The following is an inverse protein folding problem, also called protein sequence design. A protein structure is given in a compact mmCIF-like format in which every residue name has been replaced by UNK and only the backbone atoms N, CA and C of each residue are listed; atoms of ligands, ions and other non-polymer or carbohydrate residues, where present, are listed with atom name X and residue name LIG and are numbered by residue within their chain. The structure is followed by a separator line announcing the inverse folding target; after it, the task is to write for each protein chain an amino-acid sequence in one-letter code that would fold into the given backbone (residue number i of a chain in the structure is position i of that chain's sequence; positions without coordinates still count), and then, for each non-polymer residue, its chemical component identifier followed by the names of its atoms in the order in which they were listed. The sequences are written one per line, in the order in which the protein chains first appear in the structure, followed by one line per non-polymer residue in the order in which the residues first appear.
data_IF_283413057713
#
_entry.id   IF_283413057713
#
_cell.length_a   1.000
_cell.length_b   1.000
_cell.length_c   1.000
_cell.angle_alpha   90.00
_cell.angle_beta   90.00
_cell.angle_gamma   90.00
#
_symmetry.space_group_name_H-M   'P 1'
#
loop_
_entity.id
_entity.type
_entity.pdbx_description
1 polymer ?
#
# COMPACT_ATOMS: atom_id res chain seq x y z
N UNK A 1 6.08 5.23 5.57
CA UNK A 1 4.75 5.35 5.24
C UNK A 1 3.68 5.97 5.75
N UNK A 2 2.44 6.31 5.41
CA UNK A 2 1.68 8.05 5.53
C UNK A 2 0.56 7.35 6.24
N UNK A 3 0.35 7.41 8.02
CA UNK A 3 -0.71 7.41 8.55
C UNK A 3 -1.26 8.11 9.51
N UNK A 4 -2.61 8.15 9.48
CA UNK A 4 -3.70 9.06 9.87
C UNK A 4 -3.58 8.98 11.38
N UNK A 5 -3.04 7.87 12.30
CA UNK A 5 -3.35 7.06 13.32
C UNK A 5 -2.05 7.62 14.35
N UNK A 6 -1.40 8.70 14.52
CA UNK A 6 -0.13 9.10 15.13
C UNK A 6 0.52 8.52 16.27
N UNK A 7 -1.11 8.11 16.80
CA UNK A 7 -0.29 6.74 18.38
C UNK A 7 0.07 5.51 18.64
N UNK A 8 -0.69 4.92 17.60
CA UNK A 8 -0.49 3.37 17.34
C UNK A 8 0.97 3.58 16.65
N UNK A 9 1.47 4.06 15.53
CA UNK A 9 2.32 4.38 14.92
C UNK A 9 3.72 4.93 14.97
N UNK A 10 3.66 5.44 16.48
CA UNK A 10 4.61 6.35 16.80
C UNK A 10 5.81 5.53 17.21
N UNK A 11 5.20 3.72 17.75
CA UNK A 11 6.24 2.69 17.95
C UNK A 11 7.26 1.87 17.15
N UNK A 12 6.31 2.04 16.04
CA UNK A 12 6.40 1.37 14.91
C UNK A 12 8.33 1.91 14.21
N UNK A 13 8.41 3.16 14.58
CA UNK A 13 9.54 3.75 14.04
C UNK A 13 10.25 3.48 14.57
N UNK A 14 10.46 3.27 15.94
CA UNK A 14 11.92 2.63 16.79
C UNK A 14 12.27 0.73 16.28
N UNK A 15 11.10 0.10 15.90
CA UNK A 15 11.23 -0.88 15.74
C UNK A 15 11.78 -1.42 14.23
N UNK A 16 11.13 -0.46 13.22
CA UNK A 16 11.02 -1.28 11.63
C UNK A 16 12.16 -0.36 11.06
N UNK A 17 12.97 0.53 11.56
CA UNK A 17 13.83 1.25 10.65
C UNK A 17 13.10 2.17 9.96
N UNK A 18 12.27 2.39 9.68
CA UNK A 18 11.04 2.91 8.18
C UNK A 18 10.57 4.71 8.61
N UNK A 19 11.18 5.48 7.98
CA UNK A 19 10.41 6.69 8.11
C UNK A 19 8.83 6.86 7.63
N UNK A 20 9.15 7.02 8.86
CA UNK A 20 6.81 7.66 9.41
C UNK A 20 6.91 8.81 8.57
N UNK A 21 5.74 9.07 7.58
CA UNK A 21 5.47 10.85 7.43
C UNK A 21 3.99 10.87 7.90
N UNK A 22 3.78 12.20 8.28
CA UNK A 22 2.56 11.84 9.31
C UNK A 22 1.58 12.95 8.02
N UNK A 23 0.39 13.20 7.76
CA UNK A 23 -0.31 14.10 7.23
C UNK A 23 -0.90 15.92 8.14
N UNK A 24 -0.32 16.75 7.73
CA UNK A 24 -0.52 17.90 8.60
C UNK A 24 -2.06 18.17 8.84
N UNK A 25 -2.42 18.32 10.02
CA UNK A 25 -3.74 18.84 10.73
C UNK A 25 -4.43 19.90 9.46
N UNK A 26 -5.62 19.15 8.91
CA UNK A 26 -6.64 20.29 8.10
C UNK A 26 -6.21 19.76 6.25
N UNK A 27 -5.35 18.81 6.67
CA UNK A 27 -4.80 18.96 5.16
C UNK A 27 -4.89 17.36 4.34
N UNK A 28 -6.34 16.93 4.16
CA UNK A 28 -7.03 16.21 3.99
C UNK A 28 -6.08 15.45 2.48
N UNK A 29 -5.98 16.41 1.43
CA UNK A 29 -5.42 16.56 0.14
C UNK A 29 -4.07 15.34 0.47
N UNK A 30 -3.41 15.25 1.51
CA UNK A 30 -1.95 14.50 1.59
C UNK A 30 -2.54 12.95 2.19
N UNK A 31 -3.36 12.36 1.95
CA UNK A 31 -4.09 10.93 2.41
C UNK A 31 -5.27 10.34 1.65
N UNK A 32 -5.39 11.41 0.40
CA UNK A 32 -6.19 11.27 -1.19
C UNK A 32 -6.39 10.11 -1.50
N UNK A 33 -5.07 9.52 -1.01
CA UNK A 33 -4.75 7.76 -1.67
C UNK A 33 -5.27 6.56 -0.72
N UNK A 34 -5.16 6.76 0.54
CA UNK A 34 -5.61 6.24 1.69
C UNK A 34 -6.98 6.49 1.95
N UNK A 35 -7.16 7.61 1.44
CA UNK A 35 -9.58 7.43 1.19
C UNK A 35 -9.77 7.12 0.19
N UNK A 36 -9.22 6.86 -0.99
CA UNK A 36 -9.44 6.11 -1.92
C UNK A 36 -9.53 4.27 -1.56
N UNK A 37 -8.68 4.06 -1.38
CA UNK A 37 -8.09 2.72 -0.73
C UNK A 37 -9.54 2.48 0.37
N UNK A 38 -9.64 2.91 1.15
CA UNK A 38 -10.58 3.15 2.10
C UNK A 38 -11.98 2.74 2.15
N UNK A 39 -12.42 3.82 0.27
CA UNK A 39 -13.13 3.22 -0.33
C UNK A 39 -14.10 1.69 -1.08
N UNK A 40 -12.57 1.81 -1.54
CA UNK A 40 -12.81 0.24 -2.47
C UNK A 40 -12.98 -0.84 -0.97
N UNK A 41 -12.27 -0.89 0.01
CA UNK A 41 -12.68 -1.80 1.04
C UNK A 41 -14.13 -1.84 1.53
N UNK A 42 -14.24 -0.57 1.66
CA UNK A 42 -15.80 -0.11 1.88
C UNK A 42 -17.16 -0.96 0.64
N UNK A 43 -16.34 -1.46 -0.37
CA UNK A 43 -17.33 -2.03 -1.46
C UNK A 43 -17.83 -3.74 -0.68
N UNK A 44 -16.95 -4.20 0.49
CA UNK A 44 -16.75 -5.59 0.86
C UNK A 44 -16.88 -5.15 2.50
N UNK A 45 -17.33 -4.16 2.89
CA UNK A 45 -17.17 -4.02 4.33
C UNK A 45 -17.62 -2.71 5.05
N UNK A 46 -19.16 -2.35 5.03
CA UNK A 46 -19.88 -1.63 5.28
C UNK A 46 -19.20 -0.69 6.63
N UNK A 47 -19.38 0.37 6.61
CA UNK A 47 -19.27 1.66 7.80
C UNK A 47 -20.20 1.19 9.23
N UNK A 48 -19.02 0.43 10.02
CA UNK A 48 -19.92 0.85 11.40
C UNK A 48 -19.63 -0.64 11.99
N UNK A 49 -19.64 -1.39 11.07
CA UNK A 49 -19.73 -3.39 11.73
C UNK A 49 -18.13 -3.19 12.01
N UNK A 50 -17.69 -4.57 12.77
CA UNK A 50 -16.63 -4.62 13.30
C UNK A 50 -16.02 -5.59 12.41
N UNK A 51 -14.87 -5.57 12.22
CA UNK A 51 -13.72 -6.40 11.75
C UNK A 51 -13.39 -7.94 11.98
N UNK A 52 -13.95 -8.03 13.49
CA UNK A 52 -13.68 -9.07 14.13
C UNK A 52 -14.18 -10.89 13.70
N UNK A 53 -15.32 -10.41 12.96
CA UNK A 53 -15.79 -11.68 12.55
C UNK A 53 -15.69 -12.18 11.27
N UNK A 54 -14.47 -10.97 10.57
CA UNK A 54 -14.08 -11.30 9.06
C UNK A 54 -12.81 -12.89 9.13
N UNK A 55 -13.65 -14.08 7.89
CA UNK A 55 -12.25 -14.70 8.44
C UNK A 55 -11.39 -14.31 7.83
N UNK A 56 -9.84 -14.52 7.81
CA UNK A 56 -8.85 -14.42 6.85
C UNK A 56 -8.96 -14.95 5.40
N UNK A 57 -9.78 -16.34 5.10
CA UNK A 57 -10.53 -16.22 3.82
C UNK A 57 -11.14 -15.58 3.36
N UNK A 58 -12.05 -14.71 4.25
CA UNK A 58 -12.74 -13.63 3.11
C UNK A 58 -12.05 -12.18 3.18
N UNK A 59 -11.14 -12.02 4.09
CA UNK A 59 -10.17 -10.91 3.88
C UNK A 59 -9.35 -11.11 2.91
N UNK A 60 -8.65 -11.87 2.44
CA UNK A 60 -7.79 -12.82 1.25
C UNK A 60 -8.24 -12.23 -0.13
N UNK A 61 -9.78 -12.52 -0.05
CA UNK A 61 -10.67 -12.92 -1.25
C UNK A 61 -10.75 -11.01 -1.39
N UNK A 62 -11.24 -10.42 -0.40
CA UNK A 62 -11.28 -9.12 -0.40
C UNK A 62 -10.50 -8.13 -1.10
N UNK A 63 -9.21 -8.23 -0.42
CA UNK A 63 -7.78 -7.99 -0.78
C UNK A 63 -7.48 -8.52 -2.42
N UNK A 64 -7.05 -9.42 -2.77
CA UNK A 64 -7.12 -10.00 -4.06
C UNK A 64 -8.22 -9.49 -4.96
N UNK A 65 -9.69 -9.23 -4.31
CA UNK A 65 -10.46 -8.48 -5.47
C UNK A 65 -10.10 -7.24 -5.52
N UNK A 66 -9.46 -6.41 -4.80
CA UNK A 66 -9.34 -5.03 -5.02
C UNK A 66 -7.66 -5.01 -5.71
N UNK A 67 -6.98 -5.81 -5.49
CA UNK A 67 -5.47 -5.80 -6.00
C UNK A 67 -5.70 -5.89 -7.90
N UNK A 68 -6.66 -7.00 -7.83
CA UNK A 68 -6.91 -7.61 -9.05
C UNK A 68 -8.02 -6.60 -10.13
N UNK A 69 -8.38 -5.67 -9.30
CA UNK A 69 -9.41 -4.62 -10.07
C UNK A 69 -8.47 -3.77 -11.07
N UNK A 70 -8.93 -3.64 -12.17
CA UNK A 70 -8.23 -2.99 -13.48
C UNK A 70 -8.91 -1.31 -12.90
N UNK A 71 -7.80 -0.90 -13.09
CA UNK A 71 -8.10 0.73 -12.49
C UNK A 71 -7.79 1.47 -14.37
N UNK A 72 -8.64 2.73 -14.48
CA UNK A 72 -8.60 3.05 -15.52
C UNK A 72 -7.09 4.37 -15.50
N UNK A 73 -6.47 4.79 -14.83
CA UNK A 73 -5.81 5.72 -14.25
C UNK A 73 -4.39 5.08 -14.64
N UNK A 74 -4.34 3.68 -14.76
CA UNK A 74 -3.02 2.94 -14.80
C UNK A 74 -3.14 2.14 -16.38
N UNK A 75 -4.20 2.70 -16.88
CA UNK A 75 -4.03 1.84 -18.30
C UNK A 75 -5.00 0.46 -18.29
N UNK A 76 -6.09 0.38 -17.14
CA UNK A 76 -6.68 -0.82 -17.21
C UNK A 76 -5.46 -1.87 -16.50
N UNK A 77 -4.72 -1.56 -16.02
CA UNK A 77 -3.69 -2.25 -15.36
C UNK A 77 -4.07 -2.71 -13.91
N UNK A 78 -4.16 -4.03 -13.39
CA UNK A 78 -4.24 -4.35 -12.08
C UNK A 78 -2.85 -3.87 -10.99
N UNK A 79 -3.34 -3.63 -10.07
CA UNK A 79 -2.45 -2.90 -8.97
C UNK A 79 -1.19 -4.43 -8.64
N UNK A 80 -1.86 -5.66 -8.52
CA UNK A 80 -0.27 -6.60 -8.64
C UNK A 80 -0.02 -6.67 -9.70
N UNK A 81 -0.26 -6.16 -11.50
CA UNK A 81 0.42 -6.40 -12.40
C UNK A 81 1.53 -5.03 -12.02
N UNK A 82 1.14 -4.31 -11.64
CA UNK A 82 2.06 -2.97 -11.86
C UNK A 82 3.07 -3.23 -10.52
N UNK A 83 2.83 -3.73 -9.55
CA UNK A 83 3.26 -3.88 -8.55
C UNK A 83 4.91 -4.73 -8.67
N UNK A 84 4.29 -6.01 -9.73
CA UNK A 84 5.08 -7.06 -10.14
C UNK A 84 6.25 -6.06 -11.15
N UNK A 85 6.00 -5.39 -12.17
CA UNK A 85 6.53 -4.25 -12.89
C UNK A 85 7.83 -3.81 -11.96
N UNK A 86 7.07 -3.14 -10.82
CA UNK A 86 8.28 -2.09 -10.08
C UNK A 86 9.38 -3.19 -9.55
N UNK A 87 8.32 -4.12 -9.03
CA UNK A 87 9.68 -5.42 -8.04
C UNK A 87 10.76 -5.53 -9.13
N UNK A 88 10.25 -5.99 -10.55
CA UNK A 88 11.26 -6.29 -11.07
C UNK A 88 12.14 -5.82 -11.81
N UNK A 89 11.59 -4.16 -11.98
CA UNK A 89 12.83 -3.10 -12.40
C UNK A 89 13.55 -2.74 -11.39
N UNK A 90 13.21 -2.85 -10.01
CA UNK A 90 13.85 -2.92 -8.48
C UNK A 90 14.92 -3.41 -8.63
N UNK A 91 14.71 -5.05 -8.92
CA UNK A 91 15.55 -6.21 -8.94
C UNK A 91 16.69 -5.89 -10.40
N UNK A 92 16.42 -5.73 -11.50
CA UNK A 92 17.39 -4.90 -12.36
C UNK A 92 18.31 -4.04 -12.04
N UNK A 93 17.92 -2.57 -11.31
CA UNK A 93 18.59 -2.05 -11.04
C UNK A 93 19.55 -2.15 -10.03
N UNK A 94 19.25 -2.88 -8.87
CA UNK A 94 19.90 -3.66 -7.89
C UNK A 94 21.21 -4.46 -8.54
N UNK A 95 21.09 -5.30 -9.54
CA UNK A 95 21.96 -6.06 -10.29
C UNK A 95 22.65 -5.10 -10.74
N UNK A 96 22.41 -4.22 -11.91
CA UNK A 96 23.09 -3.11 -12.72
C UNK A 96 24.20 -2.59 -11.59
N UNK A 97 23.85 -1.91 -10.65
CA UNK A 97 24.15 -1.13 -9.43
C UNK A 97 25.87 -1.75 -8.80
N UNK A 98 25.27 -3.21 -8.81
CA UNK A 98 26.47 -4.18 -7.90
C UNK A 98 27.36 -4.27 -9.14
N UNK A 99 27.02 -4.56 -10.13
CA UNK A 99 27.92 -5.14 -11.38
C UNK A 99 29.01 -4.49 -11.98
N UNK A 100 28.71 -2.81 -11.92
CA UNK A 100 28.73 -1.69 -12.36
C UNK A 100 30.48 -1.46 -10.82
N UNK A 101 30.03 -1.69 -9.84
CA UNK A 101 30.81 -1.58 -8.13
C UNK A 101 31.79 -2.29 -8.80
N UNK A 102 31.76 -3.65 -9.05
CA UNK A 102 32.60 -4.91 -9.14
C UNK A 102 33.78 -4.77 -10.37
N UNK A 103 33.14 -3.81 -11.64
CA UNK A 103 33.78 -3.39 -12.55
C UNK A 103 34.90 -2.34 -12.30
N UNK A 104 34.88 -1.60 -11.10
CA UNK A 104 35.93 -0.33 -10.99
C UNK A 104 36.71 -0.98 -9.68
#
# INVERSE_FOLDING_TARGET
MTSDIESEFSLLVDLVSVDINFAHPYSSHESGTNENFNGLLREFFPKRQSLKPITDEEFTRYVSAINNRPRRLHHYNTATFQFGLAKKLKQWNTKISANLLHMT
#
